data_IF_801468861157
#
_entry.id   IF_801468861157
#
_cell.length_a   1.000
_cell.length_b   1.000
_cell.length_c   1.000
_cell.angle_alpha   90.00
_cell.angle_beta   90.00
_cell.angle_gamma   90.00
#
_symmetry.space_group_name_H-M   'P 1'
#
loop_
_entity.id
_entity.type
_entity.pdbx_description
1 polymer ?
#
# COMPACT_ATOMS: atom_id res chain seq x y z
N UNK A 1 18.43 29.59 43.01
CA UNK A 1 18.24 30.13 41.64
C UNK A 1 19.05 31.87 42.07
N UNK A 2 20.19 31.88 40.73
CA UNK A 2 20.58 32.97 41.14
C UNK A 2 20.11 34.33 40.80
N UNK A 3 19.56 35.69 41.54
CA UNK A 3 19.50 36.73 40.91
C UNK A 3 19.50 37.17 39.78
N UNK A 4 20.53 36.66 39.29
CA UNK A 4 20.80 37.37 38.01
C UNK A 4 20.14 36.51 36.68
N UNK A 5 19.95 35.30 36.82
CA UNK A 5 19.09 34.61 36.16
C UNK A 5 17.67 34.68 35.90
N UNK A 6 17.02 34.94 37.29
CA UNK A 6 15.37 35.37 37.59
C UNK A 6 15.11 36.99 36.58
N UNK A 7 16.45 37.59 36.76
CA UNK A 7 15.90 39.36 36.23
C UNK A 7 15.97 39.17 34.68
N UNK A 8 17.45 38.55 34.15
CA UNK A 8 17.26 38.16 32.81
C UNK A 8 16.11 37.55 31.82
N UNK A 9 15.52 36.43 32.74
CA UNK A 9 14.46 36.14 32.39
C UNK A 9 13.21 36.56 31.83
N UNK A 10 13.38 37.47 32.53
CA UNK A 10 11.99 38.64 33.16
C UNK A 10 12.08 39.94 32.07
N UNK A 11 13.50 39.99 31.19
CA UNK A 11 14.01 40.81 30.24
C UNK A 11 13.15 40.90 29.08
N UNK A 12 12.61 42.06 28.31
CA UNK A 12 12.12 42.47 27.29
C UNK A 12 13.21 41.35 26.35
N UNK A 13 14.34 40.97 25.82
CA UNK A 13 14.62 40.30 24.46
C UNK A 13 14.28 38.76 25.08
N UNK A 14 14.44 38.24 26.65
CA UNK A 14 14.10 36.91 26.80
C UNK A 14 12.60 36.62 26.49
N UNK A 15 11.77 37.76 26.42
CA UNK A 15 10.61 37.29 25.83
C UNK A 15 9.85 37.23 24.85
N UNK A 16 10.86 38.05 24.09
CA UNK A 16 11.01 38.41 22.35
C UNK A 16 11.40 37.19 22.13
N UNK A 17 12.03 36.54 22.10
CA UNK A 17 13.36 34.87 22.03
C UNK A 17 12.06 34.23 21.94
N UNK A 18 11.47 33.68 23.26
CA UNK A 18 10.39 33.01 23.82
C UNK A 18 9.26 33.01 22.76
N UNK A 19 8.77 33.99 22.25
CA UNK A 19 7.66 34.19 21.28
C UNK A 19 8.34 33.75 20.10
N UNK A 20 9.34 34.18 19.63
CA UNK A 20 10.03 34.00 18.37
C UNK A 20 10.10 32.39 18.28
N UNK A 21 10.90 31.25 19.35
CA UNK A 21 11.05 30.01 19.29
C UNK A 21 9.76 29.29 19.85
N UNK A 22 8.36 29.76 20.37
CA UNK A 22 7.10 29.55 20.63
C UNK A 22 6.25 29.82 18.58
N UNK A 23 6.45 31.04 17.83
CA UNK A 23 6.44 30.52 16.82
C UNK A 23 6.78 29.99 15.50
N UNK A 24 8.22 29.79 15.80
CA UNK A 24 9.01 28.68 14.80
C UNK A 24 8.60 27.14 15.15
N UNK A 25 8.15 26.90 16.18
CA UNK A 25 7.60 25.45 16.77
C UNK A 25 6.49 25.43 16.57
N UNK A 26 5.36 26.41 16.43
CA UNK A 26 4.28 26.38 15.79
C UNK A 26 3.67 26.14 14.13
N UNK A 27 5.10 27.05 13.71
CA UNK A 27 5.03 26.88 12.56
C UNK A 27 5.81 25.28 11.79
N UNK A 28 6.36 24.51 12.84
CA UNK A 28 6.90 23.35 12.26
C UNK A 28 6.18 22.17 12.30
N UNK A 29 5.33 22.64 13.22
CA UNK A 29 3.98 21.77 14.14
C UNK A 29 3.24 21.33 13.13
N UNK A 30 2.46 22.34 12.15
CA UNK A 30 1.82 22.69 11.10
C UNK A 30 2.30 22.04 9.79
N UNK A 31 3.56 22.25 9.93
CA UNK A 31 4.56 21.88 8.07
C UNK A 31 4.47 20.06 8.33
N UNK A 32 5.00 19.65 9.81
CA UNK A 32 4.75 18.07 9.91
C UNK A 32 3.37 17.80 9.61
N UNK A 33 2.43 18.25 10.38
CA UNK A 33 0.83 18.17 10.52
C UNK A 33 0.42 18.07 9.14
N UNK A 34 0.88 18.66 8.15
CA UNK A 34 0.27 18.41 6.75
C UNK A 34 1.03 17.73 5.97
N UNK A 35 2.25 17.29 6.26
CA UNK A 35 3.02 16.05 5.73
C UNK A 35 2.53 14.72 5.94
N UNK A 36 2.27 14.62 7.38
CA UNK A 36 1.90 13.29 7.86
C UNK A 36 0.37 12.94 7.33
N UNK A 37 -0.48 14.16 7.19
CA UNK A 37 -1.74 13.72 6.50
C UNK A 37 -1.85 13.76 5.15
N UNK A 38 -0.85 13.88 4.54
CA UNK A 38 -0.29 14.08 3.25
C UNK A 38 0.25 12.05 3.07
N UNK A 39 0.87 12.10 3.84
CA UNK A 39 1.52 10.40 3.85
C UNK A 39 0.21 9.36 4.17
N UNK A 40 -0.59 9.87 5.29
CA UNK A 40 -1.68 9.18 5.57
C UNK A 40 -2.39 8.99 4.65
N UNK A 41 -3.33 9.73 4.04
CA UNK A 41 -3.63 9.72 2.63
C UNK A 41 -3.06 8.87 1.32
N UNK A 42 -1.77 9.22 1.25
CA UNK A 42 -0.96 8.14 0.37
C UNK A 42 -1.11 6.58 0.25
N UNK A 43 -0.61 6.52 1.66
CA UNK A 43 -1.01 5.08 2.41
C UNK A 43 -2.22 4.52 2.33
N UNK A 44 -3.08 5.13 2.53
CA UNK A 44 -4.23 4.62 2.15
C UNK A 44 -4.89 4.50 1.06
N UNK A 45 -4.94 5.32 -0.18
CA UNK A 45 -5.24 5.12 -1.45
C UNK A 45 -4.28 4.08 -2.06
N UNK A 46 -2.80 3.87 -1.77
CA UNK A 46 -1.77 2.60 -1.76
C UNK A 46 -2.80 1.25 -1.60
N UNK A 47 -3.19 1.35 0.16
CA UNK A 47 -3.88 -0.29 0.57
C UNK A 47 -5.04 -0.24 -0.13
N UNK A 48 -5.48 0.40 -0.91
CA UNK A 48 -7.59 0.25 -0.99
C UNK A 48 -6.42 -0.29 -3.23
N UNK A 49 -5.79 0.43 -3.56
CA UNK A 49 -5.03 -0.29 -4.70
C UNK A 49 -4.72 -1.64 -4.63
N UNK A 50 -3.47 -1.52 -3.25
CA UNK A 50 -2.97 -3.01 -3.52
C UNK A 50 -4.09 -4.03 -2.76
N UNK A 51 -5.11 -4.13 -2.31
CA UNK A 51 -6.13 -5.10 -1.88
C UNK A 51 -6.84 -5.38 -2.95
N UNK A 52 -7.59 -4.04 -3.86
CA UNK A 52 -8.01 -4.29 -5.34
C UNK A 52 -7.13 -5.72 -5.88
N UNK A 53 -5.80 -5.00 -6.24
CA UNK A 53 -4.79 -5.98 -7.09
C UNK A 53 -4.94 -7.39 -6.50
N UNK A 54 -4.62 -7.31 -5.35
CA UNK A 54 -4.17 -9.20 -4.37
C UNK A 54 -5.32 -9.32 -4.82
N UNK A 55 -6.56 -9.07 -4.51
CA UNK A 55 -8.13 -10.13 -4.26
C UNK A 55 -8.14 -10.01 -5.99
N UNK A 56 -8.03 -9.58 -7.17
CA UNK A 56 -8.19 -10.22 -8.74
C UNK A 56 -7.04 -11.08 -8.42
N UNK A 57 -6.44 -10.71 -8.48
CA UNK A 57 -4.97 -11.81 -8.82
C UNK A 57 -5.27 -13.15 -7.71
N UNK A 58 -5.81 -13.61 -6.69
CA UNK A 58 -6.21 -14.17 -5.70
C UNK A 58 -7.60 -15.18 -6.47
N UNK A 59 -8.22 -14.47 -6.84
CA UNK A 59 -9.77 -14.19 -7.98
C UNK A 59 -8.88 -15.54 -9.03
N UNK A 60 -8.25 -14.85 -10.14
CA UNK A 60 -7.95 -15.68 -10.90
C UNK A 60 -6.70 -17.19 -10.54
N UNK A 61 -5.95 -16.97 -9.50
CA UNK A 61 -5.45 -17.97 -8.95
C UNK A 61 -6.30 -18.89 -8.58
N UNK A 62 -7.22 -18.84 -8.34
CA UNK A 62 -8.39 -19.61 -7.35
C UNK A 62 -8.97 -20.43 -9.03
N UNK A 63 -9.41 -19.84 -9.77
CA UNK A 63 -10.15 -20.42 -11.45
C UNK A 63 -8.78 -21.15 -11.83
N UNK A 64 -7.67 -20.89 -11.95
CA UNK A 64 -6.47 -21.71 -12.47
C UNK A 64 -6.36 -22.75 -11.81
N UNK A 65 -6.64 -22.88 -10.03
CA UNK A 65 -6.35 -24.38 -9.79
C UNK A 65 -7.61 -25.23 -9.94
N UNK A 66 -8.75 -24.42 -10.32
CA UNK A 66 -10.55 -25.09 -10.56
C UNK A 66 -9.87 -26.05 -11.99
N UNK A 67 -9.76 -25.37 -12.29
CA UNK A 67 -9.70 -25.72 -14.46
C UNK A 67 -8.32 -26.66 -14.01
N UNK A 68 -7.17 -26.51 -13.38
CA UNK A 68 -6.34 -27.82 -12.97
C UNK A 68 -6.59 -28.90 -12.05
N UNK A 69 -7.29 -28.73 -11.29
CA UNK A 69 -8.20 -29.84 -10.73
C UNK A 69 -9.22 -31.02 -11.35
N UNK A 70 -10.22 -30.04 -11.79
CA UNK A 70 -10.60 -30.60 -13.23
C UNK A 70 -10.16 -31.29 -14.09
N UNK A 71 -8.85 -31.00 -14.93
CA UNK A 71 -8.39 -31.46 -15.84
C UNK A 71 -7.60 -32.99 -15.27
N UNK A 72 -7.23 -32.52 -13.70
CA UNK A 72 -6.84 -33.98 -13.40
C UNK A 72 -7.58 -35.07 -13.15
N UNK A 73 -8.73 -34.30 -12.56
CA UNK A 73 -10.20 -35.24 -12.44
C UNK A 73 -10.40 -35.97 -13.73
N UNK A 74 -10.55 -35.51 -14.64
CA UNK A 74 -10.68 -36.02 -16.07
C UNK A 74 -9.43 -36.85 -16.61
N UNK A 75 -8.30 -36.67 -16.64
CA UNK A 75 -7.35 -37.36 -17.05
C UNK A 75 -7.40 -38.83 -16.10
N UNK A 76 -7.95 -38.57 -14.72
CA UNK A 76 -8.06 -40.19 -14.03
C UNK A 76 -9.39 -40.76 -14.69
N UNK A 77 -10.49 -40.17 -15.14
CA UNK A 77 -12.03 -40.98 -14.86
C UNK A 77 -11.74 -41.15 -16.44
N UNK A 78 -11.09 -40.05 -17.55
CA UNK A 78 -11.62 -40.57 -18.78
C UNK A 78 -10.63 -40.03 -19.49
N UNK A 79 -9.62 -40.62 -19.88
CA UNK A 79 -8.30 -40.66 -20.53
C UNK A 79 -8.11 -40.01 -21.71
N UNK A 80 -9.71 -40.28 -22.67
CA UNK A 80 -9.48 -40.20 -24.24
C UNK A 80 -9.86 -39.13 -24.02
N UNK A 81 -10.64 -38.02 -23.17
CA UNK A 81 -10.93 -36.47 -23.05
C UNK A 81 -10.18 -35.69 -22.67
N UNK A 82 -8.49 -36.05 -22.42
CA UNK A 82 -7.56 -35.54 -21.84
C UNK A 82 -7.45 -34.70 -22.83
N UNK A 83 -7.07 -34.66 -23.95
CA UNK A 83 -6.51 -33.56 -24.88
C UNK A 83 -7.56 -32.40 -25.09
N UNK A 84 -9.13 -32.61 -25.14
CA UNK A 84 -10.04 -31.72 -24.99
C UNK A 84 -9.82 -30.90 -23.61
N UNK A 85 -9.68 -31.35 -22.70
CA UNK A 85 -9.86 -30.83 -21.20
C UNK A 85 -8.10 -30.28 -20.93
N UNK A 86 -6.71 -30.45 -21.48
CA UNK A 86 -5.53 -29.77 -21.56
C UNK A 86 -6.01 -28.49 -21.67
N UNK A 87 -6.78 -28.39 -23.32
CA UNK A 87 -6.97 -27.04 -23.55
C UNK A 87 -7.87 -26.44 -23.64
N UNK A 88 -8.42 -26.77 -22.48
CA UNK A 88 -9.64 -26.32 -21.90
C UNK A 88 -8.43 -25.25 -20.59
N UNK A 89 -7.89 -26.36 -20.44
CA UNK A 89 -7.10 -25.64 -18.55
C UNK A 89 -6.06 -24.49 -19.35
N UNK A 90 -5.31 -24.80 -20.31
CA UNK A 90 -4.54 -24.09 -20.99
C UNK A 90 -5.03 -22.54 -21.25
N UNK A 91 -6.22 -22.68 -22.20
CA UNK A 91 -7.81 -21.40 -21.95
C UNK A 91 -7.59 -20.46 -21.03
N UNK A 92 -7.52 -20.96 -19.66
CA UNK A 92 -8.48 -20.89 -18.37
C UNK A 92 -7.02 -20.40 -17.89
N UNK A 93 -5.63 -20.95 -18.07
CA UNK A 93 -4.75 -20.40 -17.58
C UNK A 93 -4.36 -19.04 -18.45
N UNK A 94 -4.48 -18.94 -19.66
CA UNK A 94 -4.13 -17.56 -19.94
C UNK A 94 -5.25 -16.53 -19.69
N UNK A 95 -6.30 -16.95 -19.49
CA UNK A 95 -6.97 -15.69 -18.75
C UNK A 95 -6.63 -15.51 -17.45
N UNK A 96 -6.21 -16.47 -16.59
CA UNK A 96 -5.99 -16.35 -15.30
C UNK A 96 -4.53 -15.14 -15.38
N UNK A 97 -3.27 -15.63 -16.40
CA UNK A 97 -2.30 -14.84 -16.74
C UNK A 97 -2.45 -13.60 -17.16
N UNK A 98 -4.06 -13.18 -18.00
CA UNK A 98 -4.05 -11.81 -18.51
C UNK A 98 -4.80 -10.65 -17.31
N UNK A 99 -5.52 -11.66 -16.67
CA UNK A 99 -6.25 -11.32 -15.62
C UNK A 99 -4.95 -10.58 -13.98
N UNK A 100 -4.09 -11.38 -14.11
CA UNK A 100 -2.86 -10.86 -13.15
C UNK A 100 -2.00 -9.38 -14.26
N UNK A 101 -1.50 -10.05 -15.41
CA UNK A 101 -1.23 -9.06 -15.91
C UNK A 101 -2.32 -7.24 -15.72
N UNK A 102 -3.15 -7.43 -16.07
CA UNK A 102 -4.26 -6.67 -16.00
C UNK A 102 -4.18 -5.97 -14.27
N UNK A 103 -4.03 -6.79 -13.55
CA UNK A 103 -3.78 -5.92 -12.53
C UNK A 103 -2.73 -6.20 -11.49
N UNK A 104 -1.85 -5.26 -11.61
CA UNK A 104 -0.27 -5.54 -11.13
C UNK A 104 -0.24 -4.97 -9.62
N UNK A 105 0.86 -5.86 -9.05
CA UNK A 105 1.03 -5.35 -7.33
C UNK A 105 1.35 -3.79 -7.82
N UNK A 106 0.71 -3.20 -6.97
CA UNK A 106 1.67 -1.63 -6.77
C UNK A 106 2.62 -1.81 -6.22
N UNK A 107 3.66 -0.75 -6.36
CA UNK A 107 5.08 -0.23 -6.49
C UNK A 107 5.03 -0.49 -4.67
N UNK A 108 6.17 -0.77 -3.87
CA UNK A 108 6.27 -0.04 -2.30
C UNK A 108 5.63 1.30 -1.62
N UNK A 109 5.06 1.35 -0.76
CA UNK A 109 4.86 2.88 -0.53
C UNK A 109 6.08 3.75 -0.34
N UNK A 110 6.99 3.13 0.10
CA UNK A 110 8.42 3.84 -0.27
C UNK A 110 8.41 4.94 -1.63
N UNK A 111 8.40 3.91 -2.67
CA UNK A 111 8.56 3.98 -4.06
C UNK A 111 6.98 5.38 -4.32
N UNK A 112 6.14 5.25 -3.71
CA UNK A 112 4.69 5.74 -4.08
C UNK A 112 4.89 7.15 -2.97
N UNK A 113 4.58 6.93 -1.71
CA UNK A 113 4.76 7.86 -0.92
C UNK A 113 5.63 9.39 -0.61
N UNK A 114 6.79 8.04 -0.89
CA UNK A 114 8.25 9.28 -0.70
C UNK A 114 9.03 8.67 0.68
#
# INVERSE_FOLDING_TARGET
MTTAVARWLTSRPADIAWRLMAAVALLLSVMIGVRQVQMTSCQARYNESANSSTRARAEAAEADRQALDELLRVVADQPDAALSEIRRYNMARAQADEQRRLNPVPPSPQETCG
#
